data_IF_435402253683
#
_entry.id   IF_435402253683
#
_cell.length_a   1.000
_cell.length_b   1.000
_cell.length_c   1.000
_cell.angle_alpha   90.00
_cell.angle_beta   90.00
_cell.angle_gamma   90.00
#
_symmetry.space_group_name_H-M   'P 1'
#
loop_
_entity.id
_entity.type
_entity.pdbx_description
1 polymer ?
#
# COMPACT_ATOMS: atom_id res chain seq x y z
N UNK A 1 -9.62 23.98 5.41
CA UNK A 1 -8.55 25.26 5.40
C UNK A 1 -8.86 26.68 4.39
N UNK A 2 -9.07 25.98 2.92
CA UNK A 2 -9.21 27.22 2.28
C UNK A 2 -10.57 27.76 2.04
N UNK A 3 -11.89 27.34 2.58
CA UNK A 3 -12.82 28.02 3.15
C UNK A 3 -12.29 28.71 4.07
N UNK A 4 -11.55 28.31 5.10
CA UNK A 4 -10.98 29.56 6.32
C UNK A 4 -10.64 30.19 6.13
N UNK A 5 -9.61 30.41 4.50
CA UNK A 5 -8.67 31.68 4.66
C UNK A 5 -7.32 31.17 4.56
N UNK A 6 -7.30 29.69 4.61
CA UNK A 6 -5.55 29.39 4.11
C UNK A 6 -5.45 29.63 2.64
N UNK A 7 -4.43 30.29 2.10
CA UNK A 7 -3.28 30.49 0.91
C UNK A 7 -2.98 29.42 0.40
N UNK A 8 -3.10 28.12 1.08
CA UNK A 8 -1.74 26.84 0.65
C UNK A 8 -1.88 26.92 -1.16
N UNK A 9 -3.10 26.92 -1.16
CA UNK A 9 -3.78 26.83 -2.84
C UNK A 9 -2.89 27.86 -3.88
N UNK A 10 -2.44 28.86 -3.29
CA UNK A 10 -1.53 29.34 -3.88
C UNK A 10 0.08 29.72 -4.11
N UNK A 11 0.60 28.73 -3.08
CA UNK A 11 1.71 27.68 -3.07
C UNK A 11 1.99 27.09 -4.23
N UNK A 12 3.20 27.44 -4.48
CA UNK A 12 4.20 26.13 -5.76
C UNK A 12 3.76 24.60 -5.18
N UNK A 13 3.43 24.39 -6.32
CA UNK A 13 3.13 22.95 -6.03
C UNK A 13 4.41 21.64 -6.08
N UNK A 14 4.03 20.44 -5.10
CA UNK A 14 5.16 19.79 -4.91
C UNK A 14 5.22 18.60 -6.25
N UNK A 15 3.78 18.33 -6.97
CA UNK A 15 3.86 17.43 -8.02
C UNK A 15 2.59 18.18 -8.78
N UNK A 16 2.21 17.45 -9.88
CA UNK A 16 1.51 17.50 -11.32
C UNK A 16 -0.21 17.19 -10.50
N UNK A 17 -0.28 16.17 -9.55
CA UNK A 17 -1.17 15.87 -8.54
C UNK A 17 -2.15 17.07 -8.18
N UNK A 18 -1.11 17.52 -7.01
CA UNK A 18 -0.98 18.77 -6.22
C UNK A 18 -1.78 19.48 -7.40
N UNK A 19 -0.95 20.08 -8.25
CA UNK A 19 -1.32 21.32 -8.70
C UNK A 19 -2.68 20.95 -9.08
N UNK A 20 -3.24 20.14 -10.02
CA UNK A 20 -4.80 19.55 -9.90
C UNK A 20 -5.26 19.50 -9.19
N UNK A 21 -5.30 19.48 -7.79
CA UNK A 21 -5.75 19.51 -6.65
C UNK A 21 -6.44 20.61 -6.38
N UNK A 22 -5.36 21.80 -6.15
CA UNK A 22 -5.17 23.09 -5.87
C UNK A 22 -6.67 23.21 -6.74
N UNK A 23 -5.79 23.61 -8.24
CA UNK A 23 -6.86 23.89 -9.10
C UNK A 23 -8.36 23.92 -8.83
N UNK A 24 -8.26 22.28 -8.72
CA UNK A 24 -9.95 21.97 -8.36
C UNK A 24 -10.42 23.02 -7.09
N UNK A 25 -9.76 22.95 -6.09
CA UNK A 25 -10.24 23.63 -5.08
C UNK A 25 -10.61 25.37 -5.24
N UNK A 26 -9.44 25.81 -5.77
CA UNK A 26 -10.06 27.46 -6.37
C UNK A 26 -11.19 27.21 -7.27
N UNK A 27 -11.32 26.62 -7.71
CA UNK A 27 -12.73 26.18 -8.80
C UNK A 27 -13.92 25.99 -7.97
N UNK A 28 -13.85 25.29 -6.97
CA UNK A 28 -14.80 25.13 -6.28
C UNK A 28 -15.49 26.27 -5.53
N UNK A 29 -14.28 26.57 -5.21
CA UNK A 29 -14.56 27.81 -3.90
C UNK A 29 -15.58 29.03 -4.75
N UNK A 30 -14.91 29.21 -5.96
CA UNK A 30 -15.72 30.29 -6.63
C UNK A 30 -16.93 29.88 -7.02
N UNK A 31 -17.51 28.98 -7.44
CA UNK A 31 -18.10 28.17 -7.84
C UNK A 31 -19.20 27.88 -7.33
N UNK A 32 -18.87 27.35 -6.03
CA UNK A 32 -19.77 26.74 -4.76
C UNK A 32 -19.22 26.97 -2.97
N UNK A 33 -18.97 28.31 -2.91
CA UNK A 33 -18.43 28.69 -1.41
C UNK A 33 -19.06 27.90 -0.41
N UNK A 34 -18.62 27.37 0.67
CA UNK A 34 -18.71 26.89 2.03
C UNK A 34 -19.39 25.51 1.50
N UNK A 35 -19.06 24.64 0.29
CA UNK A 35 -18.96 23.36 -0.17
C UNK A 35 -18.76 22.63 0.57
N UNK A 36 -17.52 22.25 1.05
CA UNK A 36 -17.06 21.50 1.91
C UNK A 36 -17.20 21.58 3.31
N UNK A 37 -17.66 23.03 3.70
CA UNK A 37 -18.34 23.10 5.49
C UNK A 37 -19.45 22.33 5.35
N UNK A 38 -20.50 22.31 4.39
CA UNK A 38 -21.25 22.20 4.04
C UNK A 38 -21.41 20.22 3.52
N UNK A 39 -20.59 19.72 3.71
CA UNK A 39 -20.83 18.09 2.89
C UNK A 39 -20.55 17.90 4.46
N UNK A 40 -18.95 18.58 5.16
CA UNK A 40 -18.83 18.02 6.73
C UNK A 40 -19.68 17.68 7.88
N UNK A 41 -20.93 18.70 7.35
CA UNK A 41 -21.58 18.38 8.45
C UNK A 41 -22.63 17.52 8.41
N UNK A 42 -23.00 16.30 7.32
CA UNK A 42 -23.69 15.48 6.46
C UNK A 42 -22.69 14.41 7.06
N UNK A 43 -21.56 14.67 6.82
CA UNK A 43 -20.39 13.15 7.00
C UNK A 43 -19.94 13.11 8.35
N UNK A 44 -20.89 11.43 8.85
CA UNK A 44 -20.88 10.72 9.86
C UNK A 44 -19.60 10.00 10.42
N UNK A 45 -18.96 10.03 9.32
CA UNK A 45 -17.08 8.80 9.46
C UNK A 45 -16.83 8.60 8.43
N UNK A 46 -15.38 8.07 8.53
CA UNK A 46 -15.11 7.26 7.60
C UNK A 46 -14.46 6.25 7.79
N UNK A 47 -14.07 4.79 7.10
CA UNK A 47 -13.54 3.39 7.44
C UNK A 47 -12.29 3.53 6.26
N UNK A 48 -11.26 3.87 6.28
CA UNK A 48 -9.68 4.04 5.87
C UNK A 48 -9.20 2.84 5.97
N UNK A 49 -8.73 2.31 4.72
CA UNK A 49 -8.25 1.08 4.26
C UNK A 49 -7.10 0.72 3.73
N UNK A 50 -6.03 1.77 3.65
CA UNK A 50 -4.43 1.47 3.21
C UNK A 50 -3.65 2.07 4.63
N UNK A 51 -2.68 2.01 4.35
CA UNK A 51 -1.50 2.52 5.80
C UNK A 51 -1.40 3.62 5.79
N UNK A 52 -1.27 4.45 4.63
CA UNK A 52 -1.12 5.63 4.16
C UNK A 52 -2.52 6.84 4.45
N UNK A 53 -3.48 6.30 3.96
CA UNK A 53 -4.61 6.52 4.41
C UNK A 53 -4.75 6.98 6.04
N UNK A 54 -4.41 6.01 6.49
CA UNK A 54 -4.46 5.37 7.93
C UNK A 54 -3.60 6.33 8.83
N UNK A 55 -2.00 6.51 8.52
CA UNK A 55 -1.21 7.89 8.43
C UNK A 55 -1.56 8.98 8.39
N UNK A 56 -2.23 9.80 7.32
CA UNK A 56 -2.88 10.88 7.22
C UNK A 56 -4.37 11.30 8.29
N UNK A 57 -4.70 9.99 8.53
CA UNK A 57 -5.96 10.15 9.48
C UNK A 57 -5.09 10.56 11.26
N UNK A 58 -4.18 9.91 11.32
CA UNK A 58 -3.29 9.71 12.75
C UNK A 58 -2.71 11.35 12.48
N UNK A 59 -2.13 11.68 12.05
CA UNK A 59 -1.38 13.69 11.85
C UNK A 59 -2.63 13.92 11.80
N UNK A 60 -3.79 13.88 11.22
CA UNK A 60 -5.24 15.01 11.05
C UNK A 60 -5.41 15.10 12.24
N UNK A 61 -5.43 13.91 13.43
CA UNK A 61 -5.96 13.80 14.45
C UNK A 61 -4.96 14.02 15.64
N UNK A 62 -3.50 14.27 15.50
CA UNK A 62 -2.45 14.93 16.40
C UNK A 62 -2.24 16.49 16.24
N UNK A 63 -2.90 17.08 14.57
CA UNK A 63 -2.65 17.99 14.57
C UNK A 63 -4.17 19.13 15.09
N UNK A 64 -4.83 18.23 15.22
CA UNK A 64 -6.24 18.72 15.54
C UNK A 64 -7.66 18.92 14.58
N UNK A 65 -6.85 18.59 13.17
CA UNK A 65 -7.56 18.79 12.09
C UNK A 65 -7.84 17.59 11.89
N UNK A 66 -8.51 16.55 12.38
CA UNK A 66 -9.47 15.39 11.78
C UNK A 66 -11.03 15.99 11.98
N UNK A 67 -12.03 15.83 11.65
CA UNK A 67 -13.39 16.58 11.62
C UNK A 67 -14.46 15.60 11.83
N UNK A 68 -13.85 14.22 11.35
CA UNK A 68 -15.37 13.01 11.56
C UNK A 68 -14.32 12.00 12.22
N UNK A 69 -14.98 10.82 13.15
CA UNK A 69 -14.47 9.84 13.54
C UNK A 69 -14.32 9.11 12.62
N UNK A 70 -13.21 8.22 12.61
CA UNK A 70 -12.50 7.62 11.83
C UNK A 70 -12.32 6.01 12.41
N UNK A 71 -12.54 4.90 11.44
CA UNK A 71 -12.20 3.83 11.82
C UNK A 71 -10.66 3.20 10.99
N UNK A 72 -9.88 3.48 11.77
CA UNK A 72 -8.40 2.01 10.80
C UNK A 72 -9.02 0.80 10.71
N UNK A 73 -9.52 0.90 9.19
CA UNK A 73 -9.54 -0.92 9.05
C UNK A 73 -8.46 -1.59 8.38
N UNK A 74 -7.44 -0.76 7.95
CA UNK A 74 -6.28 -1.29 7.68
C UNK A 74 -5.29 -1.93 8.55
N UNK A 75 -5.53 -1.74 10.15
CA UNK A 75 -5.03 -2.25 10.87
C UNK A 75 -5.75 -3.49 11.78
N UNK A 76 -6.68 -3.94 10.95
CA UNK A 76 -7.71 -5.37 11.19
C UNK A 76 -6.37 -6.54 11.12
N UNK A 77 -6.33 -7.25 11.95
CA UNK A 77 -5.76 -8.65 11.57
C UNK A 77 -6.23 -9.46 10.19
N UNK A 78 -7.14 -9.33 9.47
CA UNK A 78 -8.14 -10.08 8.81
C UNK A 78 -7.88 -9.33 7.38
N UNK A 79 -7.09 -7.75 7.17
CA UNK A 79 -6.94 -6.86 6.54
C UNK A 79 -5.46 -6.71 6.09
N UNK A 80 -4.80 -6.11 7.07
CA UNK A 80 -2.90 -5.96 6.84
C UNK A 80 -2.11 -7.37 6.67
N UNK A 81 -2.27 -8.87 7.62
CA UNK A 81 -1.61 -9.63 7.30
C UNK A 81 -2.49 -10.61 6.08
N UNK A 82 -3.86 -10.13 5.31
CA UNK A 82 -3.96 -10.66 4.73
C UNK A 82 -4.16 -10.23 3.11
N UNK A 83 -4.31 -9.21 3.11
CA UNK A 83 -4.58 -8.05 1.73
C UNK A 83 -3.28 -7.56 1.00
N UNK A 84 -2.29 -7.29 2.24
CA UNK A 84 -1.44 -6.17 2.10
C UNK A 84 -0.04 -7.51 1.82
N UNK A 85 -0.35 -8.31 2.25
CA UNK A 85 0.59 -9.65 2.17
C UNK A 85 0.15 -10.91 0.88
N UNK A 86 -0.68 -11.56 1.47
CA UNK A 86 -1.23 -12.97 0.06
C UNK A 86 -1.73 -11.83 -0.95
N UNK A 87 -2.58 -10.83 -1.01
CA UNK A 87 -2.86 -9.99 -2.34
C UNK A 87 -2.16 -9.64 -3.00
N UNK A 88 -0.69 -8.59 -2.24
CA UNK A 88 0.59 -8.50 -3.14
C UNK A 88 1.15 -9.84 -3.63
N UNK A 89 1.11 -10.80 -2.94
CA UNK A 89 2.16 -11.99 -3.20
C UNK A 89 1.33 -12.82 -4.24
N UNK A 90 -0.29 -12.65 -4.72
CA UNK A 90 -0.63 -13.19 -5.78
C UNK A 90 -0.31 -12.27 -6.64
N UNK A 91 -0.82 -10.77 -7.00
CA UNK A 91 -0.86 -9.65 -7.65
C UNK A 91 0.21 -9.12 -8.10
N UNK A 92 1.29 -9.44 -7.40
CA UNK A 92 2.65 -8.76 -8.14
C UNK A 92 3.56 -8.85 -9.51
N UNK A 93 3.50 -10.26 -9.34
CA UNK A 93 4.05 -11.07 -10.51
C UNK A 93 2.62 -10.98 -11.50
N UNK A 94 1.43 -10.81 -11.21
CA UNK A 94 0.86 -11.13 -12.24
C UNK A 94 1.26 -9.32 -13.19
N UNK A 95 0.87 -8.54 -12.54
CA UNK A 95 1.50 -7.26 -12.93
C UNK A 95 2.40 -6.95 -13.79
N UNK A 96 3.75 -7.87 -12.96
CA UNK A 96 4.68 -7.79 -13.82
C UNK A 96 4.59 -8.39 -15.51
N UNK A 97 4.41 -9.70 -15.20
CA UNK A 97 3.61 -10.51 -15.87
C UNK A 97 2.99 -10.32 -17.31
N UNK A 98 2.00 -9.30 -17.18
CA UNK A 98 0.99 -8.92 -18.01
C UNK A 98 1.87 -7.64 -19.01
N UNK A 99 2.57 -6.95 -18.27
CA UNK A 99 3.11 -5.80 -18.32
C UNK A 99 4.28 -6.41 -19.46
N UNK A 100 5.30 -6.93 -19.03
CA UNK A 100 6.52 -7.19 -19.82
C UNK A 100 6.52 -8.65 -20.00
N UNK A 101 5.92 -9.91 -20.05
CA UNK A 101 5.96 -11.83 -20.25
C UNK A 101 7.38 -11.48 -19.89
N UNK A 102 8.07 -11.04 -19.00
CA UNK A 102 9.34 -11.47 -18.78
C UNK A 102 9.57 -12.77 -18.01
N UNK A 103 10.27 -13.60 -17.85
CA UNK A 103 11.10 -14.94 -17.63
C UNK A 103 11.37 -14.18 -15.68
N UNK A 104 10.89 -14.11 -14.91
CA UNK A 104 10.92 -14.18 -13.70
C UNK A 104 12.15 -15.03 -12.95
N UNK A 105 12.47 -16.09 -13.25
CA UNK A 105 13.08 -17.69 -12.89
C UNK A 105 14.66 -17.04 -13.55
N UNK A 106 15.20 -17.19 -12.29
CA UNK A 106 17.28 -16.65 -12.63
C UNK A 106 17.47 -15.03 -12.40
N UNK A 107 16.47 -14.53 -12.75
CA UNK A 107 16.45 -13.36 -12.37
C UNK A 107 16.61 -12.58 -11.10
N UNK A 108 17.56 -11.47 -11.00
CA UNK A 108 17.67 -10.46 -9.68
C UNK A 108 16.70 -9.64 -9.51
N UNK A 109 15.72 -9.48 -8.53
CA UNK A 109 14.53 -8.31 -8.23
C UNK A 109 14.93 -8.36 -6.67
N UNK A 110 15.28 -6.50 -6.98
CA UNK A 110 14.92 -5.71 -5.69
C UNK A 110 13.45 -5.34 -4.71
N UNK A 111 13.55 -5.72 -3.88
CA UNK A 111 12.07 -5.21 -3.39
C UNK A 111 12.52 -4.33 -2.29
N UNK A 112 12.42 -2.96 -2.42
CA UNK A 112 12.24 -1.75 -1.14
C UNK A 112 11.36 -1.22 -0.22
N UNK A 113 11.62 -1.92 0.75
CA UNK A 113 10.53 -1.81 2.08
C UNK A 113 10.16 -3.61 1.96
N UNK A 114 10.04 -3.78 3.30
CA UNK A 114 10.09 -5.54 4.19
C UNK A 114 8.86 -5.26 4.83
N UNK A 115 7.81 -4.47 5.14
CA UNK A 115 6.36 -4.68 5.63
C UNK A 115 5.63 -5.64 4.99
N UNK A 116 4.41 -5.24 5.12
CA UNK A 116 3.35 -6.74 4.92
C UNK A 116 3.40 -6.48 3.18
N UNK A 117 3.24 -5.29 2.34
CA UNK A 117 2.91 -5.80 0.63
C UNK A 117 5.00 -6.27 0.32
N UNK A 118 6.23 -5.34 1.11
CA UNK A 118 7.07 -6.03 0.80
C UNK A 118 7.40 -7.42 0.72
N UNK A 119 6.91 -7.99 2.24
CA UNK A 119 7.13 -9.18 2.42
C UNK A 119 6.55 -10.47 1.48
N UNK A 120 4.84 -9.93 0.72
CA UNK A 120 4.02 -10.39 -0.11
C UNK A 120 4.83 -10.67 -1.43
N UNK A 121 5.30 -9.22 -2.17
CA UNK A 121 6.24 -9.11 -3.32
C UNK A 121 7.02 -9.59 -3.31
N UNK A 122 8.35 -10.14 -2.19
CA UNK A 122 9.81 -10.80 -1.83
C UNK A 122 9.51 -12.27 -2.04
N UNK A 123 7.95 -13.19 -1.57
CA UNK A 123 7.99 -14.30 -1.65
C UNK A 123 7.44 -14.80 -3.29
N UNK A 124 6.66 -13.51 -3.39
CA UNK A 124 5.68 -14.03 -4.80
C UNK A 124 7.29 -14.14 -6.01
N UNK A 125 8.25 -13.42 -5.48
CA UNK A 125 9.23 -13.48 -6.59
C UNK A 125 10.36 -14.41 -6.75
N UNK A 126 10.16 -14.54 -4.95
CA UNK A 126 11.02 -15.59 -4.60
C UNK A 126 10.42 -17.29 -5.45
N UNK A 127 9.01 -17.39 -5.29
CA UNK A 127 8.47 -18.53 -5.38
C UNK A 127 8.33 -18.66 -6.95
N UNK A 128 8.57 -17.44 -7.91
CA UNK A 128 9.14 -18.00 -9.41
C UNK A 128 10.19 -17.67 -9.44
N UNK A 129 11.69 -18.26 -8.55
CA UNK A 129 12.53 -18.71 -8.67
C UNK A 129 13.52 -17.29 -9.00
N UNK A 130 13.08 -15.93 -8.81
CA UNK A 130 14.00 -14.88 -8.72
C UNK A 130 15.54 -14.89 -7.12
N UNK A 131 16.56 -14.54 -7.81
CA UNK A 131 17.08 -14.22 -6.36
C UNK A 131 16.79 -12.92 -6.31
N UNK A 132 16.22 -13.09 -4.74
CA UNK A 132 15.56 -11.71 -4.21
C UNK A 132 16.83 -10.85 -3.57
N UNK A 133 16.68 -9.51 -3.36
CA UNK A 133 17.39 -8.27 -2.74
C UNK A 133 15.94 -7.80 -2.28
N UNK A 134 16.22 -7.39 -0.79
CA UNK A 134 16.04 -6.61 0.26
C UNK A 134 16.53 -5.22 0.21
N UNK A 135 16.11 -4.18 -0.19
CA UNK A 135 16.32 -3.07 1.21
C UNK A 135 15.53 -2.33 2.14
N UNK A 136 15.88 -2.02 3.30
CA UNK A 136 14.84 -1.54 4.39
C UNK A 136 16.00 -0.62 5.25
N UNK A 137 15.13 0.25 5.87
CA UNK A 137 15.88 1.21 6.60
C UNK A 137 15.02 0.52 8.37
N UNK A 138 13.78 -0.55 8.25
CA UNK A 138 13.96 -0.38 9.87
C UNK A 138 14.95 -2.13 9.80
N UNK A 139 15.49 -2.04 10.86
CA UNK A 139 16.43 -3.02 11.78
C UNK A 139 15.62 -4.22 11.60
N UNK A 140 14.32 -4.39 12.23
CA UNK A 140 13.29 -5.51 12.47
C UNK A 140 13.38 -6.28 11.02
N UNK A 141 12.57 -5.48 10.10
CA UNK A 141 12.25 -5.84 9.10
C UNK A 141 13.88 -5.98 8.39
N UNK A 142 14.43 -5.69 8.50
CA UNK A 142 15.63 -6.02 7.71
C UNK A 142 16.26 -7.90 8.39
N UNK A 143 16.31 -7.44 9.50
CA UNK A 143 16.54 -9.07 9.94
C UNK A 143 15.51 -9.82 9.87
N UNK A 144 14.10 -9.97 9.64
CA UNK A 144 12.94 -10.76 9.17
C UNK A 144 13.63 -10.74 7.54
N UNK A 145 13.92 -9.85 6.31
CA UNK A 145 14.30 -10.37 5.53
C UNK A 145 15.50 -11.53 5.30
N UNK A 146 16.72 -11.24 6.30
CA UNK A 146 17.96 -11.96 6.39
C UNK A 146 17.50 -13.23 6.72
N UNK A 147 16.59 -13.34 8.20
CA UNK A 147 15.85 -14.58 8.37
C UNK A 147 15.29 -15.67 7.39
N UNK A 148 14.52 -14.96 6.26
CA UNK A 148 13.82 -16.00 5.19
C UNK A 148 15.07 -16.43 3.98
N UNK A 149 16.18 -15.73 4.00
CA UNK A 149 17.29 -15.93 3.21
C UNK A 149 17.37 -14.95 2.02
N UNK A 150 17.17 -13.87 2.36
CA UNK A 150 16.99 -12.50 1.06
C UNK A 150 18.36 -12.21 1.75
N UNK A 151 18.90 -11.72 0.61
CA UNK A 151 20.27 -10.52 1.09
C UNK A 151 19.85 -9.21 1.38
N UNK A 152 20.31 -8.64 2.11
CA UNK A 152 19.67 -7.11 2.68
C UNK A 152 20.98 -6.28 2.18
N UNK A 153 20.35 -5.00 1.58
CA UNK A 153 21.38 -4.25 0.75
C UNK A 153 20.99 -3.57 0.53
N UNK A 154 21.99 -2.25 -0.25
CA UNK A 154 21.21 -0.58 -0.57
C UNK A 154 20.92 -0.71 -1.68
N UNK A 155 19.90 0.15 -2.24
CA UNK A 155 19.49 0.59 -3.58
C UNK A 155 21.04 0.37 -5.04
N UNK A 156 21.93 1.48 -4.18
CA UNK A 156 22.79 1.39 -4.82
C UNK A 156 23.74 -0.21 -5.14
N UNK A 157 24.05 -0.80 -4.12
CA UNK A 157 24.59 -1.64 -4.39
C UNK A 157 24.01 -2.83 -5.35
N UNK A 158 22.74 -2.64 -6.07
CA UNK A 158 22.21 -3.82 -6.90
C UNK A 158 22.11 -3.20 -8.47
N UNK A 159 22.31 -1.58 -8.93
CA UNK A 159 21.86 -1.03 -9.86
C UNK A 159 22.62 -1.64 -10.93
N UNK A 160 23.59 -2.57 -10.69
CA UNK A 160 24.29 -2.63 -12.09
C UNK A 160 23.97 -4.28 -12.53
N UNK A 161 23.02 -4.74 -11.48
CA UNK A 161 23.07 -6.52 -11.36
C UNK A 161 21.72 -6.92 -11.31
N UNK A 162 20.61 -5.69 -10.83
CA UNK A 162 19.34 -6.14 -10.44
C UNK A 162 18.51 -6.15 -12.35
N UNK A 163 17.74 -7.09 -12.54
CA UNK A 163 16.97 -6.70 -13.16
C UNK A 163 15.24 -6.62 -13.43
N UNK A 164 15.06 -6.24 -12.00
CA UNK A 164 13.41 -6.05 -11.27
C UNK A 164 13.87 -5.22 -10.06
N UNK A 165 12.50 -4.07 -10.15
CA UNK A 165 12.68 -2.96 -9.09
C UNK A 165 11.66 -3.01 -8.71
N UNK A 166 11.17 -3.18 -7.46
CA UNK A 166 9.83 -3.09 -6.80
C UNK A 166 9.87 -2.20 -5.73
N UNK A 167 8.96 -1.09 -5.53
CA UNK A 167 8.93 -0.30 -4.65
C UNK A 167 7.93 -0.73 -3.55
N UNK A 168 8.19 -0.85 -2.53
CA UNK A 168 6.92 -1.47 -1.53
C UNK A 168 6.68 -0.35 -0.30
N UNK A 169 7.34 0.80 0.04
CA UNK A 169 7.97 1.38 1.12
C UNK A 169 6.16 1.92 1.46
N UNK A 170 5.97 2.79 0.70
CA UNK A 170 4.87 3.77 0.93
C UNK A 170 5.70 5.51 1.64
N UNK A 171 6.66 5.31 1.29
CA UNK A 171 7.61 6.44 1.76
C UNK A 171 7.63 7.12 0.08
N UNK A 172 8.83 8.17 -0.03
CA UNK A 172 8.90 9.04 -0.91
C UNK A 172 10.23 9.12 -1.72
N UNK A 173 10.78 9.31 -2.92
CA UNK A 173 11.92 9.86 -3.04
C UNK A 173 12.90 8.13 -3.01
N UNK A 174 12.38 6.85 -3.12
CA UNK A 174 13.00 5.74 -2.94
C UNK A 174 14.23 5.15 -3.96
N UNK A 175 13.67 5.36 -5.05
CA UNK A 175 14.03 5.25 -6.68
C UNK A 175 14.11 6.44 -6.98
N UNK A 176 15.50 7.14 -7.36
CA UNK A 176 15.97 8.80 -7.56
C UNK A 176 15.92 8.11 -9.20
N UNK A 177 15.99 9.45 -9.86
CA UNK A 177 16.25 9.68 -11.34
C UNK A 177 18.03 9.30 -11.32
N UNK A 178 18.71 9.61 -10.33
CA UNK A 178 20.44 8.99 -10.12
C UNK A 178 20.18 7.53 -10.42
N UNK A 179 19.32 6.94 -9.34
CA UNK A 179 19.45 4.98 -9.47
C UNK A 179 18.87 4.89 -10.70
N UNK A 180 17.97 5.62 -11.45
CA UNK A 180 17.47 4.80 -12.49
C UNK A 180 18.32 4.64 -13.85
N UNK A 181 19.20 6.18 -13.75
CA UNK A 181 20.59 6.31 -14.90
C UNK A 181 21.71 5.56 -15.02
N UNK A 182 21.95 4.83 -13.23
CA UNK A 182 22.58 3.28 -13.31
C UNK A 182 22.37 2.66 -12.96
N UNK A 183 21.12 2.27 -13.41
CA UNK A 183 20.29 0.51 -13.70
C UNK A 183 21.13 -0.26 -15.27
N UNK A 184 21.42 -1.29 -15.03
CA UNK A 184 21.29 -2.03 -16.01
C UNK A 184 20.52 -1.83 -16.95
N UNK A 185 21.28 -2.31 -18.60
CA UNK A 185 19.83 -2.12 -19.69
C UNK A 185 18.93 -3.22 -19.23
N UNK A 186 17.73 -2.67 -20.11
CA UNK A 186 16.55 -3.39 -19.70
C UNK A 186 16.15 -3.70 -18.52
N UNK A 187 16.63 -3.14 -17.29
CA UNK A 187 15.84 -3.01 -15.83
C UNK A 187 14.36 -2.78 -16.20
N UNK A 188 13.62 -3.65 -15.26
CA UNK A 188 12.32 -3.19 -15.00
C UNK A 188 12.40 -2.65 -13.95
N UNK A 189 11.06 -1.47 -13.51
CA UNK A 189 10.85 -1.16 -12.32
C UNK A 189 9.21 -0.62 -12.09
N UNK A 190 8.80 -0.67 -10.95
CA UNK A 190 7.21 -0.81 -10.37
C UNK A 190 7.17 -0.27 -9.43
N UNK A 191 6.18 0.16 -9.27
CA UNK A 191 5.85 0.32 -7.78
C UNK A 191 4.02 -0.09 -7.22
N UNK A 192 4.35 -1.01 -5.98
CA UNK A 192 3.53 -1.58 -5.53
C UNK A 192 3.02 -0.95 -3.88
N UNK A 193 3.66 -0.04 -3.93
CA UNK A 193 3.55 0.44 -2.30
C UNK A 193 2.14 1.88 -2.69
N UNK A 194 2.34 3.36 -2.56
CA UNK A 194 1.89 4.30 -2.54
C UNK A 194 1.57 4.96 -3.88
N UNK A 195 0.81 5.66 -4.18
CA UNK A 195 0.76 6.43 -5.35
C UNK A 195 1.83 6.73 -6.49
N UNK A 196 2.27 7.63 -6.86
CA UNK A 196 3.30 7.73 -7.88
C UNK A 196 5.06 8.64 -7.02
N UNK A 197 5.06 8.50 -6.26
CA UNK A 197 5.78 9.36 -5.19
C UNK A 197 7.18 8.46 -4.77
N UNK A 198 6.83 6.69 -4.74
CA UNK A 198 8.19 6.42 -4.39
C UNK A 198 9.50 6.29 -5.31
N UNK A 199 8.95 6.35 -7.04
CA UNK A 199 9.96 6.66 -8.25
C UNK A 199 9.90 8.57 -8.30
N UNK A 200 11.06 8.96 -8.50
CA UNK A 200 11.00 10.11 -9.46
C UNK A 200 10.89 10.50 -10.68
N UNK A 201 9.39 9.59 -10.99
CA UNK A 201 8.99 10.04 -12.36
C UNK A 201 8.96 10.96 -13.15
N UNK A 202 8.59 12.23 -12.19
CA UNK A 202 8.54 13.70 -12.83
C UNK A 202 9.17 13.85 -13.29
N UNK A 203 10.49 13.52 -12.25
CA UNK A 203 12.39 13.96 -12.75
C UNK A 203 12.62 13.00 -13.74
N UNK A 204 12.42 11.94 -14.01
CA UNK A 204 12.41 11.17 -15.10
C UNK A 204 11.66 11.43 -16.55
N UNK A 205 10.74 12.27 -16.83
CA UNK A 205 10.02 12.81 -17.82
C UNK A 205 10.57 13.91 -18.18
N UNK A 206 10.98 15.01 -17.36
CA UNK A 206 11.94 16.02 -17.34
C UNK A 206 13.31 15.68 -17.55
N UNK A 207 13.91 14.61 -17.92
CA UNK A 207 15.43 14.41 -17.59
C UNK A 207 15.76 14.68 -19.09
N UNK A 208 17.28 15.63 -18.88
CA UNK A 208 17.82 16.11 -20.76
C UNK A 208 17.80 14.85 -21.09
N UNK A 209 17.86 14.83 -22.61
CA UNK A 209 18.58 13.00 -23.07
C UNK A 209 18.29 12.01 -22.63
N UNK A 210 17.21 11.85 -22.00
CA UNK A 210 15.72 10.79 -22.16
C UNK A 210 14.57 10.66 -23.01
N UNK A 211 14.70 9.84 -24.04
CA UNK A 211 13.79 9.68 -24.50
C UNK A 211 12.68 8.64 -23.75
N UNK A 212 11.02 8.65 -23.88
CA UNK A 212 10.64 7.88 -23.90
C UNK A 212 9.51 7.25 -25.00
N UNK A 213 9.70 6.01 -24.91
CA UNK A 213 8.27 5.38 -25.56
C UNK A 213 7.74 4.46 -25.33
N UNK A 214 6.42 4.70 -25.52
CA UNK A 214 5.16 3.70 -25.24
C UNK A 214 4.95 2.78 -25.81
N UNK A 215 5.59 1.93 -24.89
CA UNK A 215 5.27 0.12 -25.72
C UNK A 215 3.79 -0.27 -25.79
N UNK A 216 3.01 -0.12 -25.07
CA UNK A 216 2.00 -0.40 -24.89
C UNK A 216 1.29 0.47 -23.66
N UNK A 217 -0.43 0.71 -23.61
CA UNK A 217 -0.72 0.89 -21.90
C UNK A 217 0.16 0.66 -20.45
N UNK A 218 0.38 1.59 -20.18
CA UNK A 218 1.19 1.32 -18.47
C UNK A 218 2.39 0.82 -18.79
N UNK A 219 3.13 0.45 -19.90
CA UNK A 219 4.49 -0.11 -20.50
C UNK A 219 5.35 0.89 -21.06
N UNK A 220 6.18 1.95 -20.51
CA UNK A 220 6.79 2.82 -21.33
C UNK A 220 7.77 2.84 -21.10
N UNK A 221 8.98 2.54 -21.93
CA UNK A 221 9.98 2.50 -22.16
C UNK A 221 11.20 3.96 -22.41
N UNK A 222 12.08 3.69 -20.92
CA UNK A 222 13.05 5.10 -21.41
C UNK A 222 14.21 4.93 -21.43
N UNK A 223 14.99 5.65 -22.32
CA UNK A 223 16.31 5.61 -23.50
C UNK A 223 16.98 6.75 -22.86
N UNK A 224 18.32 6.63 -22.01
CA UNK A 224 18.91 7.51 -21.58
C UNK A 224 20.44 7.85 -22.16
N UNK A 225 21.40 8.36 -22.21
CA UNK A 225 21.92 9.29 -23.11
C UNK A 225 23.06 8.42 -23.72
N UNK A 226 23.65 7.22 -22.75
CA UNK A 226 24.24 6.15 -23.07
C UNK A 226 24.01 5.30 -24.35
N UNK A 227 22.40 5.07 -23.84
CA UNK A 227 22.16 4.08 -24.60
C UNK A 227 21.26 3.22 -24.38
N UNK A 228 21.72 2.55 -22.81
CA UNK A 228 20.93 2.24 -21.97
C UNK A 228 19.19 2.27 -22.14
N UNK A 229 18.58 1.58 -22.18
CA UNK A 229 17.19 1.27 -21.49
C UNK A 229 16.84 0.72 -20.40
N UNK A 230 15.29 1.54 -19.85
CA UNK A 230 14.95 0.78 -18.18
C UNK A 230 13.44 0.93 -18.64
N UNK A 231 12.45 -0.07 -18.45
CA UNK A 231 11.01 -0.30 -18.69
C UNK A 231 10.32 0.31 -17.49
N UNK A 232 9.78 1.35 -17.27
CA UNK A 232 8.75 1.55 -16.17
C UNK A 232 7.51 1.21 -16.30
N UNK A 233 7.00 0.64 -15.46
CA UNK A 233 5.41 -0.01 -15.03
C UNK A 233 4.59 0.87 -14.65
N UNK A 234 3.37 1.29 -14.92
CA UNK A 234 1.95 2.04 -14.94
C UNK A 234 2.52 3.38 -14.15
N UNK A 235 3.65 4.17 -15.32
CA UNK A 235 4.12 5.91 -15.16
C UNK A 235 4.42 5.52 -13.43
N UNK A 236 5.19 4.64 -12.88
CA UNK A 236 5.46 4.53 -11.45
C UNK A 236 4.18 4.67 -9.98
N UNK A 237 2.96 4.37 -10.86
CA UNK A 237 1.76 4.27 -9.85
C UNK A 237 1.40 2.61 -9.61
N UNK A 238 0.83 2.19 -9.04
CA UNK A 238 0.29 0.98 -8.63
C UNK A 238 0.40 -0.28 -9.39
N UNK A 239 1.20 -1.12 -9.78
CA UNK A 239 1.60 -1.85 -10.92
C UNK A 239 0.80 -2.81 -10.95
N UNK A 240 0.33 -3.87 -9.62
CA UNK A 240 -0.63 -4.63 -9.57
C UNK A 240 -2.08 -3.85 -10.17
N UNK A 241 -2.48 -3.31 -9.52
CA UNK A 241 -3.81 -2.47 -10.50
C UNK A 241 -3.58 -1.97 -11.36
N UNK A 242 -2.88 -1.34 -11.66
CA UNK A 242 -2.19 -0.74 -13.44
C UNK A 242 -1.76 -1.91 -14.54
N UNK A 243 -1.10 -2.47 -14.09
CA UNK A 243 -0.78 -3.41 -15.17
C UNK A 243 -1.81 -5.18 -15.42
N UNK A 244 -2.24 -4.96 -14.34
CA UNK A 244 -3.29 -6.27 -14.00
C UNK A 244 -4.51 -6.07 -13.62
N UNK A 245 -5.20 -6.56 -12.59
CA UNK A 245 -6.84 -6.58 -11.87
C UNK A 245 -6.62 -6.44 -10.25
N UNK A 246 -5.32 -6.37 -9.63
CA UNK A 246 -5.14 -5.85 -8.28
C UNK A 246 -5.72 -7.54 -8.00
N UNK A 247 -5.74 -7.40 -6.16
CA UNK A 247 -5.41 -8.60 -6.02
C UNK A 247 -6.79 -9.84 -5.90
N UNK A 248 -7.13 -10.87 -5.67
CA UNK A 248 -7.89 -11.46 -6.00
C UNK A 248 -9.07 -11.57 -5.00
N UNK A 249 -10.73 -11.60 -5.45
CA UNK A 249 -11.64 -11.31 -4.89
C UNK A 249 -11.59 -12.20 -3.22
N UNK A 250 -11.19 -13.52 -3.46
CA UNK A 250 -11.04 -13.61 -1.50
C UNK A 250 -10.28 -13.06 -0.86
N UNK A 251 -9.38 -12.34 -1.00
CA UNK A 251 -8.46 -12.00 -0.44
C UNK A 251 -9.05 -10.36 0.29
N UNK A 252 -9.59 -9.80 -1.04
CA UNK A 252 -10.45 -8.80 -1.21
C UNK A 252 -11.89 -8.67 0.20
N UNK A 253 -12.52 -10.31 -0.01
CA UNK A 253 -13.38 -10.41 0.89
C UNK A 253 -13.20 -9.91 2.40
N UNK A 254 -12.12 -10.51 2.75
CA UNK A 254 -11.65 -9.89 4.19
C UNK A 254 -11.42 -8.25 4.33
N UNK A 255 -11.00 -8.03 3.70
CA UNK A 255 -10.82 -5.94 3.76
C UNK A 255 -12.28 -5.41 3.47
N UNK A 256 -12.98 -6.06 2.37
CA UNK A 256 -14.46 -5.35 2.28
C UNK A 256 -15.69 -5.92 3.60
N UNK A 257 -15.24 -7.05 4.19
CA UNK A 257 -16.12 -7.30 5.46
C UNK A 257 -15.69 -6.76 6.37
N UNK A 258 -14.59 -6.32 6.85
CA UNK A 258 -13.88 -5.16 7.55
C UNK A 258 -14.65 -3.77 7.45
N UNK A 259 -14.76 -3.64 5.99
CA UNK A 259 -15.12 -2.10 5.90
C UNK A 259 -16.66 -2.38 5.73
N UNK A 260 -17.16 -3.13 5.19
CA UNK A 260 -19.14 -3.24 5.84
C UNK A 260 -19.12 -3.36 7.47
N UNK A 261 -18.49 -3.74 8.14
CA UNK A 261 -18.44 -3.59 9.58
C UNK A 261 -18.10 -2.70 10.22
N UNK A 262 -17.24 -1.82 9.54
CA UNK A 262 -16.70 -0.91 10.09
C UNK A 262 -17.82 0.49 9.80
N UNK A 263 -18.67 0.17 8.36
CA UNK A 263 -19.50 1.17 8.54
C UNK A 263 -20.46 1.03 8.60
N UNK A 264 -21.07 -0.32 9.18
CA UNK A 264 -22.53 -0.51 10.36
C UNK A 264 -22.09 -0.15 11.42
N UNK A 265 -21.10 -0.38 12.37
CA UNK A 265 -20.40 0.60 13.46
C UNK A 265 -20.34 2.13 13.84
N UNK A 266 -19.95 3.01 12.52
CA UNK A 266 -19.91 4.25 12.27
C UNK A 266 -21.70 4.43 12.14
N UNK A 267 -22.30 4.19 11.23
CA UNK A 267 -23.91 4.26 10.97
C UNK A 267 -24.34 4.70 12.17
N UNK A 268 -24.86 2.90 13.54
CA UNK A 268 -25.26 2.72 14.53
C UNK A 268 -24.83 4.12 15.38
N UNK A 269 -23.45 4.42 15.28
CA UNK A 269 -22.93 5.14 16.73
C UNK A 269 -22.38 6.75 16.41
N UNK A 270 -23.32 6.97 14.87
CA UNK A 270 -23.02 8.58 14.13
C UNK A 270 -23.63 9.39 15.42
N UNK A 271 -24.16 9.43 16.50
CA UNK A 271 -25.06 10.20 17.19
C UNK A 271 -23.87 10.10 18.52
N UNK A 272 -23.20 8.98 18.71
CA UNK A 272 -22.43 8.69 19.97
C UNK A 272 -20.60 9.20 19.92
N UNK A 273 -20.69 8.54 18.58
CA UNK A 273 -18.74 8.51 17.94
C UNK A 273 -17.91 10.48 17.87
N UNK A 274 -17.15 9.98 19.09
CA UNK A 274 -16.26 11.41 18.79
C UNK A 274 -15.48 11.73 17.97
N UNK A 275 -15.10 12.59 17.27
CA UNK A 275 -14.04 12.73 16.56
C UNK A 275 -12.75 12.35 16.82
N UNK A 276 -12.04 10.52 16.54
CA UNK A 276 -11.15 10.29 16.76
C UNK A 276 -10.65 8.95 15.18
N UNK A 277 -9.42 8.59 16.08
CA UNK A 277 -9.07 6.85 15.44
C UNK A 277 -9.46 5.60 16.09
N UNK A 278 -10.43 5.10 15.52
CA UNK A 278 -10.71 4.02 15.98
C UNK A 278 -10.53 2.58 15.48
N UNK A 279 -10.17 1.43 16.14
CA UNK A 279 -10.10 0.06 15.39
C UNK A 279 -11.52 -1.09 15.77
N UNK A 280 -11.17 -1.67 14.66
CA UNK A 280 -12.20 -2.91 15.24
C UNK A 280 -12.04 -3.74 15.99
N UNK A 281 -13.02 -3.98 17.22
CA UNK A 281 -13.17 -4.65 18.13
C UNK A 281 -12.46 -6.17 17.61
N UNK A 282 -11.24 -6.88 18.49
CA UNK A 282 -10.62 -7.99 17.95
C UNK A 282 -11.87 -9.28 17.99
N UNK A 283 -13.13 -9.22 18.43
CA UNK A 283 -13.91 -10.61 18.42
C UNK A 283 -14.59 -10.47 16.74
N UNK A 284 -14.60 -8.90 16.17
CA UNK A 284 -14.89 -8.77 14.97
C UNK A 284 -13.85 -9.52 13.55
N UNK A 285 -12.77 -8.96 13.95
CA UNK A 285 -11.34 -9.88 13.25
C UNK A 285 -11.54 -10.76 13.33
N UNK A 286 -11.73 -11.49 14.15
CA UNK A 286 -11.94 -13.23 14.45
C UNK A 286 -12.95 -13.75 13.89
N UNK A 287 -14.11 -12.78 13.66
CA UNK A 287 -15.37 -13.22 12.92
C UNK A 287 -15.18 -13.41 11.37
N UNK A 288 -14.42 -12.15 11.13
CA UNK A 288 -13.79 -11.88 10.11
C UNK A 288 -12.78 -13.18 9.35
N UNK A 289 -12.31 -13.53 9.85
CA UNK A 289 -11.63 -14.98 9.55
C UNK A 289 -12.29 -15.83 9.54
N UNK A 290 -13.52 -16.30 10.51
CA UNK A 290 -14.05 -17.49 10.79
C UNK A 290 -15.26 -17.54 9.27
N UNK A 291 -15.64 -16.35 8.95
CA UNK A 291 -16.78 -16.61 8.22
C UNK A 291 -15.91 -16.93 6.40
N UNK A 292 -14.32 -17.06 6.27
CA UNK A 292 -14.04 -17.35 5.20
C UNK A 292 -13.39 -19.02 4.68
N UNK A 293 -13.34 -19.50 6.82
CA UNK A 293 -12.44 -20.80 6.91
C UNK A 293 -13.46 -22.20 5.79
N UNK A 294 -14.66 -22.06 5.88
CA UNK A 294 -15.47 -23.02 5.29
C UNK A 294 -15.63 -23.07 3.91
N UNK A 295 -14.87 -21.89 3.18
CA UNK A 295 -14.91 -21.70 1.42
C UNK A 295 -13.52 -22.28 1.20
N UNK A 296 -12.27 -22.45 2.40
CA UNK A 296 -11.04 -23.17 1.88
C UNK A 296 -10.84 -24.25 2.53
N UNK A 297 -11.98 -24.99 3.49
CA UNK A 297 -12.22 -26.14 4.00
C UNK A 297 -11.58 -26.39 5.11
N UNK A 298 -11.10 -25.10 5.62
CA UNK A 298 -10.69 -25.54 6.53
C UNK A 298 -11.71 -25.58 8.41
N UNK A 299 -11.08 -26.78 8.95
CA UNK A 299 -12.06 -26.92 10.28
C UNK A 299 -11.44 -26.44 11.43
N UNK A 300 -12.59 -25.46 12.38
CA UNK A 300 -11.85 -25.18 13.62
C UNK A 300 -12.14 -25.71 14.86
N UNK A 301 -11.13 -26.26 15.26
CA UNK A 301 -11.23 -27.16 16.85
C UNK A 301 -11.62 -25.98 18.03
N UNK A 302 -13.05 -26.65 18.62
CA UNK A 302 -13.39 -25.90 19.69
C UNK A 302 -12.23 -26.11 20.92
N UNK A 303 -12.34 -25.21 21.51
CA UNK A 303 -11.80 -25.10 23.21
C UNK A 303 -12.90 -25.75 23.81
N UNK A 304 -12.27 -26.89 24.30
CA UNK A 304 -13.26 -27.11 25.92
C UNK A 304 -13.04 -26.70 26.74
N UNK A 305 -13.86 -26.23 28.16
CA UNK A 305 -14.36 -25.42 28.72
C UNK A 305 -12.84 -24.95 29.87
N UNK A 306 -12.46 -26.62 30.03
CA UNK A 306 -11.05 -26.42 30.65
C UNK A 306 -9.85 -25.42 29.89
N UNK A 307 -10.11 -26.28 28.68
CA UNK A 307 -8.95 -25.67 28.30
C UNK A 307 -8.64 -23.75 27.82
N UNK A 308 -10.32 -23.14 27.92
CA UNK A 308 -10.81 -21.88 28.04
C UNK A 308 -10.59 -21.25 29.18
N UNK A 309 -10.11 -21.95 30.37
CA UNK A 309 -10.17 -21.75 31.90
C UNK A 309 -8.44 -21.50 31.69
N UNK A 310 -8.00 -22.34 31.74
CA UNK A 310 -6.44 -22.65 31.66
C UNK A 310 -5.53 -21.57 30.71
N UNK A 311 -5.99 -20.97 29.89
CA UNK A 311 -5.64 -19.81 28.95
C UNK A 311 -6.37 -18.34 29.45
N UNK A 312 -6.92 -18.51 30.28
CA UNK A 312 -7.88 -17.30 30.92
C UNK A 312 -8.37 -16.45 29.68
N UNK A 313 -9.10 -17.24 28.51
CA UNK A 313 -9.72 -16.75 27.64
C UNK A 313 -11.35 -17.57 27.24
N UNK A 314 -12.67 -16.76 26.65
CA UNK A 314 -13.42 -17.12 26.30
C UNK A 314 -13.60 -18.45 25.54
N UNK A 315 -14.37 -19.42 25.22
CA UNK A 315 -14.74 -20.71 24.46
C UNK A 315 -14.61 -19.91 22.97
N UNK A 316 -15.39 -18.76 23.07
CA UNK A 316 -15.81 -18.14 21.89
C UNK A 316 -15.01 -16.73 21.10
N UNK A 317 -14.32 -17.05 22.16
CA UNK A 317 -13.19 -15.56 22.34
C UNK A 317 -13.56 -13.94 22.68
N UNK A 318 -12.62 -13.54 22.50
CA UNK A 318 -11.63 -13.31 21.89
C UNK A 318 -10.30 -13.91 22.17
N UNK A 319 -9.56 -14.93 21.79
CA UNK A 319 -8.19 -15.81 21.80
C UNK A 319 -6.97 -15.09 22.16
N UNK A 320 -6.86 -14.24 21.73
CA UNK A 320 -5.47 -12.74 22.29
C UNK A 320 -5.84 -11.79 22.30
N UNK A 321 -4.94 -11.47 23.37
CA UNK A 321 -4.79 -10.21 24.15
C UNK A 321 -4.53 -8.86 22.72
N UNK A 322 -4.68 -7.58 23.17
CA UNK A 322 -4.88 -6.69 22.05
C UNK A 322 -3.57 -6.03 21.30
N UNK A 323 -2.24 -6.66 22.50
CA UNK A 323 -0.90 -6.35 21.99
C UNK A 323 -0.61 -7.43 21.19
N UNK A 324 -0.93 -8.25 20.50
CA UNK A 324 -0.94 -9.91 19.69
C UNK A 324 -0.67 -9.07 18.61
N UNK A 325 0.77 -9.53 17.84
CA UNK A 325 1.16 -9.21 16.38
C UNK A 325 0.82 -10.15 15.90
N UNK A 326 -0.31 -10.30 15.58
CA UNK A 326 -1.64 -11.60 14.85
C UNK A 326 -1.15 -13.16 15.53
#
# INVERSE_FOLDING_TARGET
ELENGSDWVHSKSASHEEQVIKNLLKRVLKDRPGFWHNVVKDWKGVSEETTTGVHRLYQMLEAGKLLVPAINVNDSVTKSKFDNLYGCRESLADGIKRATDVMVAGKVAVVCGYGDVGKGSAHSLKGFGARVIVTEIDPINALQAAMEGFEVTTVEDTLGKADIYVTATGNCDVITLEHLQRMKDQAIVCNIGHFDNEIQVDRLNNAPGVNKINIKPQVDKYTFADGHSIYLLAEGRLVNLGCATGHPSFVMSNSFTNQCLAQMDLWANRDTNKVGVYRLPKRLDEEVARLHLEKIGVKLSKLTQKQADYLGVSVDGPYKPDHYRY
#
